data_IF_880506847287
#
_entry.id   IF_880506847287
#
_cell.length_a   1.000
_cell.length_b   1.000
_cell.length_c   1.000
_cell.angle_alpha   90.00
_cell.angle_beta   90.00
_cell.angle_gamma   90.00
#
_symmetry.space_group_name_H-M   'P 1'
#
loop_
_entity.id
_entity.type
_entity.pdbx_description
1 polymer ?
#
# COMPACT_ATOMS: atom_id res chain seq x y z
N UNK A 1 19.79 11.54 24.37
CA UNK A 1 20.05 10.73 23.57
C UNK A 1 19.58 9.33 23.15
N UNK A 2 18.82 9.37 24.80
CA UNK A 2 18.37 7.62 24.64
C UNK A 2 16.97 8.18 24.46
N UNK A 3 16.26 8.85 24.31
CA UNK A 3 14.51 9.40 23.82
C UNK A 3 14.39 9.41 22.96
N UNK A 4 15.35 10.14 21.91
CA UNK A 4 15.52 10.26 20.31
C UNK A 4 15.73 9.08 20.09
N UNK A 5 16.12 8.23 20.25
CA UNK A 5 16.70 6.68 20.10
C UNK A 5 14.94 6.10 19.67
N UNK A 6 14.61 5.84 21.35
CA UNK A 6 13.41 5.10 21.45
C UNK A 6 12.21 5.67 20.43
N UNK A 7 12.08 7.53 19.96
CA UNK A 7 10.85 7.98 19.32
C UNK A 7 11.48 7.70 17.78
N UNK A 8 12.50 7.28 17.50
CA UNK A 8 12.66 7.30 15.95
C UNK A 8 12.42 5.32 15.53
N UNK A 9 12.77 4.49 16.79
CA UNK A 9 12.41 3.72 16.64
C UNK A 9 11.26 3.35 16.13
N UNK A 10 10.16 3.65 17.78
CA UNK A 10 8.47 3.58 17.66
C UNK A 10 8.09 4.63 15.93
N UNK A 11 8.29 5.50 15.55
CA UNK A 11 8.02 6.47 14.58
C UNK A 11 8.16 5.04 13.17
N UNK A 12 9.56 4.58 13.12
CA UNK A 12 10.08 3.48 11.91
C UNK A 12 8.27 2.22 12.30
N UNK A 13 8.08 1.81 13.46
CA UNK A 13 7.54 1.08 13.75
C UNK A 13 5.69 1.67 13.12
N UNK A 14 5.77 2.85 13.18
CA UNK A 14 4.53 3.18 13.00
C UNK A 14 3.76 3.84 11.92
N UNK A 15 5.46 4.15 10.92
CA UNK A 15 4.96 4.12 9.21
C UNK A 15 5.47 2.52 9.03
N UNK A 16 5.72 1.54 8.90
CA UNK A 16 5.63 -0.19 8.70
C UNK A 16 4.01 -0.17 9.22
N UNK A 17 3.28 -0.21 10.04
CA UNK A 17 1.38 -0.46 9.91
C UNK A 17 1.06 0.64 9.28
N UNK A 18 1.04 1.61 9.33
CA UNK A 18 0.84 2.65 8.22
C UNK A 18 0.72 2.52 6.67
N UNK A 19 2.15 1.97 6.78
CA UNK A 19 2.37 1.81 5.10
C UNK A 19 1.46 -0.12 5.01
N UNK A 20 1.23 -0.66 5.82
CA UNK A 20 0.76 -2.29 5.54
C UNK A 20 -0.99 -1.65 5.27
N UNK A 21 -1.74 -1.04 6.51
CA UNK A 21 -2.69 -0.49 6.27
C UNK A 21 -3.14 0.07 5.04
N UNK A 22 -2.72 0.94 4.56
CA UNK A 22 -2.64 2.03 2.91
C UNK A 22 -2.30 0.95 1.83
N UNK A 23 -1.45 -0.06 1.81
CA UNK A 23 -1.01 -0.93 0.98
C UNK A 23 -2.45 -1.49 0.81
N UNK A 24 -3.26 -2.20 1.77
CA UNK A 24 -4.25 -3.20 1.60
C UNK A 24 -5.09 -2.09 0.78
N UNK A 25 -5.60 -1.22 1.29
CA UNK A 25 -6.65 -0.42 0.48
C UNK A 25 -6.12 0.12 -0.70
N UNK A 26 -4.89 0.19 -1.00
CA UNK A 26 -4.49 0.68 -2.17
C UNK A 26 -4.71 -0.62 -3.16
N UNK A 27 -4.72 -1.89 -2.90
CA UNK A 27 -4.82 -3.86 -3.67
C UNK A 27 -5.93 -3.40 -3.84
N UNK A 28 -6.86 -3.20 -2.72
CA UNK A 28 -8.39 -2.81 -2.76
C UNK A 28 -9.34 -2.37 -3.84
N UNK A 29 -8.51 -1.29 -4.23
CA UNK A 29 -8.87 -0.18 -5.39
C UNK A 29 -8.16 -0.30 -6.17
N UNK A 30 -7.16 -0.67 -6.78
CA UNK A 30 -6.46 -1.17 -7.62
C UNK A 30 -7.03 -2.75 -8.63
N UNK A 31 -7.52 -3.55 -7.49
CA UNK A 31 -8.29 -5.02 -8.20
C UNK A 31 -9.31 -4.98 -7.90
N UNK A 32 -10.30 -4.01 -7.53
CA UNK A 32 -11.88 -4.10 -7.07
C UNK A 32 -12.16 -4.52 -8.59
N UNK A 33 -11.72 -3.33 -9.58
CA UNK A 33 -12.52 -3.27 -10.92
C UNK A 33 -11.86 -4.57 -11.91
N UNK A 34 -10.78 -5.03 -11.26
CA UNK A 34 -10.16 -6.38 -11.90
C UNK A 34 -10.95 -7.70 -12.11
N UNK A 35 -11.68 -7.95 -10.26
CA UNK A 35 -12.18 -8.58 -9.77
C UNK A 35 -13.44 -8.69 -10.39
N UNK A 36 -14.15 -7.04 -10.32
CA UNK A 36 -15.56 -7.25 -11.05
C UNK A 36 -15.53 -7.39 -12.23
N UNK A 37 -14.60 -7.18 -13.63
CA UNK A 37 -14.55 -7.85 -14.58
C UNK A 37 -14.71 -9.55 -14.85
N UNK A 38 -13.65 -10.14 -13.76
CA UNK A 38 -13.17 -11.47 -13.82
C UNK A 38 -14.80 -12.29 -13.66
N UNK A 39 -15.56 -11.78 -12.48
CA UNK A 39 -17.23 -12.16 -11.74
C UNK A 39 -17.87 -12.19 -13.13
N UNK A 40 -18.19 -10.96 -13.71
CA UNK A 40 -18.73 -10.94 -15.02
C UNK A 40 -18.28 -12.05 -16.09
N UNK A 41 -17.16 -12.09 -16.40
CA UNK A 41 -16.76 -12.90 -17.30
C UNK A 41 -16.53 -14.69 -16.78
N UNK A 42 -16.91 -14.80 -15.82
CA UNK A 42 -17.24 -16.37 -15.58
C UNK A 42 -19.12 -16.66 -14.77
N UNK A 43 -19.58 -15.60 -14.49
CA UNK A 43 -20.94 -16.09 -13.57
C UNK A 43 -21.87 -15.31 -14.58
N UNK A 44 -21.81 -14.64 -15.68
CA UNK A 44 -22.76 -13.80 -16.32
C UNK A 44 -22.75 -12.38 -14.89
N UNK A 45 -22.99 -12.42 -13.97
CA UNK A 45 -23.73 -11.44 -12.86
C UNK A 45 -22.47 -10.61 -12.08
N UNK A 46 -22.17 -9.30 -12.42
CA UNK A 46 -21.79 -8.56 -11.48
C UNK A 46 -21.95 -8.11 -10.44
N UNK A 47 -23.12 -8.71 -9.58
CA UNK A 47 -23.19 -8.30 -8.48
C UNK A 47 -22.96 -9.65 -7.28
N UNK A 48 -22.04 -10.66 -8.00
CA UNK A 48 -21.62 -12.64 -7.48
C UNK A 48 -20.42 -11.90 -6.16
N UNK A 49 -21.21 -11.82 -5.20
CA UNK A 49 -20.48 -11.48 -3.98
C UNK A 49 -19.21 -13.09 -3.82
N UNK A 50 -18.78 -13.53 -4.52
CA UNK A 50 -17.70 -15.06 -4.81
C UNK A 50 -16.67 -13.72 -4.03
N UNK A 51 -15.87 -14.50 -3.27
CA UNK A 51 -14.31 -14.12 -2.36
C UNK A 51 -13.63 -14.49 -3.93
N UNK A 52 -13.07 -13.49 -4.00
CA UNK A 52 -11.69 -13.29 -5.15
C UNK A 52 -10.77 -13.92 -5.10
N UNK A 53 -10.60 -15.34 -5.61
CA UNK A 53 -9.01 -15.49 -5.87
C UNK A 53 -7.97 -15.09 -5.69
N UNK A 54 -6.89 -15.62 -4.80
CA UNK A 54 -5.99 -15.16 -4.15
C UNK A 54 -4.81 -14.42 -4.67
N UNK A 55 -5.12 -15.54 -5.94
CA UNK A 55 -4.11 -15.01 -6.47
C UNK A 55 -3.90 -13.38 -7.92
N UNK A 56 -5.04 -12.92 -7.68
CA UNK A 56 -5.60 -11.79 -8.53
C UNK A 56 -4.88 -10.77 -7.04
N UNK A 57 -5.23 -11.12 -5.53
CA UNK A 57 -4.86 -9.92 -4.99
C UNK A 57 -3.07 -10.09 -4.97
N UNK A 58 -2.48 -10.99 -4.98
CA UNK A 58 -0.97 -11.45 -5.30
C UNK A 58 -0.93 -10.64 -6.06
N UNK A 59 -1.27 -10.90 -7.44
CA UNK A 59 -0.81 -10.13 -8.84
C UNK A 59 -0.83 -8.50 -8.36
N UNK A 60 -1.61 -8.13 -7.83
CA UNK A 60 -2.37 -6.17 -7.82
C UNK A 60 -0.93 -5.97 -6.67
N UNK A 61 -1.08 -7.01 -5.37
CA UNK A 61 -0.05 -6.31 -4.56
C UNK A 61 1.66 -6.30 -4.64
N UNK A 62 1.99 -7.66 -5.69
CA UNK A 62 3.01 -7.45 -6.82
C UNK A 62 3.79 -6.19 -8.00
N UNK A 63 2.18 -5.83 -8.11
CA UNK A 63 1.77 -4.94 -9.09
C UNK A 63 2.93 -3.65 -8.32
N UNK A 64 1.85 -3.27 -7.23
CA UNK A 64 1.94 -2.36 -6.62
C UNK A 64 3.68 -2.14 -5.97
N UNK A 65 3.95 -3.16 -5.33
CA UNK A 65 5.37 -3.22 -4.96
C UNK A 65 6.79 -2.85 -5.51
N UNK A 66 6.50 -3.58 -6.90
CA UNK A 66 7.16 -2.98 -8.63
C UNK A 66 7.17 -1.23 -8.13
N UNK A 67 6.13 -0.98 -8.65
CA UNK A 67 5.74 0.27 -9.23
C UNK A 67 6.01 1.24 -8.16
N UNK A 68 6.30 0.56 -6.60
CA UNK A 68 6.92 1.43 -5.60
C UNK A 68 8.51 1.23 -5.61
N UNK A 69 9.13 -0.04 -6.11
CA UNK A 69 10.54 0.33 -5.91
C UNK A 69 11.05 0.75 -7.40
N UNK A 70 10.06 1.11 -8.59
CA UNK A 70 11.04 1.39 -9.31
C UNK A 70 10.63 2.90 -9.85
N UNK A 71 9.82 3.45 -9.45
CA UNK A 71 9.27 4.89 -9.11
C UNK A 71 8.84 5.62 -7.38
N UNK A 72 8.52 4.54 -6.67
CA UNK A 72 8.37 5.61 -5.26
C UNK A 72 9.45 6.51 -4.79
N UNK A 73 10.26 5.72 -4.82
CA UNK A 73 11.99 6.13 -4.61
C UNK A 73 12.14 8.07 -4.57
N UNK A 74 11.65 8.24 -5.87
CA UNK A 74 11.81 9.48 -6.36
C UNK A 74 10.42 10.52 -5.36
N UNK A 75 9.32 9.65 -5.06
CA UNK A 75 8.49 10.22 -4.44
C UNK A 75 8.24 10.81 -3.43
N UNK A 76 9.47 10.06 -2.68
CA UNK A 76 9.55 9.48 -1.21
C UNK A 76 10.32 10.82 -0.74
N UNK A 77 11.50 10.75 -1.59
CA UNK A 77 13.20 11.89 -1.56
C UNK A 77 12.27 13.42 -2.18
N UNK A 78 11.08 13.64 -2.44
CA UNK A 78 10.68 14.72 -3.04
C UNK A 78 9.68 15.32 -1.56
N UNK A 79 9.24 14.37 -1.41
CA UNK A 79 8.32 14.25 0.09
C UNK A 79 8.71 14.87 0.95
N UNK A 80 10.03 14.03 1.66
CA UNK A 80 10.81 13.58 2.54
C UNK A 80 12.00 15.15 2.63
N UNK A 81 12.48 15.50 1.44
CA UNK A 81 13.30 16.81 1.63
C UNK A 81 13.02 18.07 1.60
N UNK A 82 11.28 17.93 0.25
CA UNK A 82 11.03 18.95 0.36
C UNK A 82 9.73 19.80 0.73
N UNK A 83 8.95 19.07 1.58
CA UNK A 83 7.34 19.28 2.37
C UNK A 83 7.83 19.45 3.73
N UNK A 84 8.62 18.70 4.38
CA UNK A 84 8.19 18.36 5.74
C UNK A 84 10.09 18.06 6.83
N UNK A 85 10.09 18.77 7.56
CA UNK A 85 11.31 18.63 8.41
C UNK A 85 11.02 17.82 9.74
N UNK A 86 11.54 16.34 9.02
CA UNK A 86 11.48 15.56 10.16
C UNK A 86 12.62 15.63 11.45
N UNK A 87 11.12 15.90 12.72
CA UNK A 87 11.66 16.14 13.53
C UNK A 87 11.99 15.08 14.28
N UNK A 88 13.22 14.01 15.08
CA UNK A 88 12.45 12.93 15.83
C UNK A 88 11.64 13.03 17.13
N UNK A 89 10.99 14.35 17.28
CA UNK A 89 10.27 14.72 18.57
C UNK A 89 8.79 14.62 18.03
N UNK A 90 8.72 15.04 16.61
CA UNK A 90 7.44 15.54 15.92
C UNK A 90 6.81 15.04 14.71
#
# INVERSE_FOLDING_TARGET
>A
MEEAQVFSFAQILSAVFGSFVHGANDVSNAIGPVVGLWLVAISGDPLNSAPPPIWILFYGGVGISIGLWIWGRKVMQTVGSDLTTITPSR
#
